data_IF_278700205259
#
_entry.id   IF_278700205259
#
_cell.length_a   1.000
_cell.length_b   1.000
_cell.length_c   1.000
_cell.angle_alpha   90.00
_cell.angle_beta   90.00
_cell.angle_gamma   90.00
#
_symmetry.space_group_name_H-M   'P 1'
#
loop_
_entity.id
_entity.type
_entity.pdbx_description
1 polymer ?
#
# COMPACT_ATOMS: atom_id res chain seq x y z
N UNK A 1 -0.01 -27.52 -16.48
CA UNK A 1 -0.13 -26.22 -16.66
C UNK A 1 -1.79 -25.58 -17.00
N UNK A 2 -2.93 -25.08 -16.18
CA UNK A 2 -3.96 -24.62 -16.53
C UNK A 2 -4.46 -23.57 -17.33
N UNK A 3 -5.09 -23.86 -18.14
CA UNK A 3 -5.70 -23.20 -18.97
C UNK A 3 -6.22 -22.03 -18.75
N UNK A 4 -5.03 -20.51 -19.62
CA UNK A 4 -6.07 -19.45 -18.84
C UNK A 4 -7.77 -19.20 -19.17
N UNK A 5 -8.13 -19.64 -20.31
CA UNK A 5 -9.37 -19.62 -20.77
C UNK A 5 -10.17 -21.42 -20.38
N UNK A 6 -11.25 -20.85 -19.51
CA UNK A 6 -12.05 -21.43 -18.82
C UNK A 6 -12.58 -22.80 -20.08
N UNK A 7 -12.24 -23.63 -19.65
CA UNK A 7 -12.96 -25.07 -20.49
C UNK A 7 -14.29 -25.98 -20.85
N UNK A 8 -15.14 -25.18 -19.96
CA UNK A 8 -16.49 -25.23 -19.66
C UNK A 8 -17.09 -24.57 -19.16
N UNK A 9 -18.68 -24.47 -19.63
CA UNK A 9 -19.61 -23.45 -19.49
C UNK A 9 -19.98 -23.16 -17.64
N UNK A 10 -19.54 -23.96 -16.82
CA UNK A 10 -19.74 -23.66 -15.79
C UNK A 10 -18.26 -22.64 -15.21
N UNK A 11 -17.31 -22.86 -15.24
CA UNK A 11 -16.35 -22.00 -15.41
C UNK A 11 -16.30 -20.68 -16.05
N UNK A 12 -16.74 -20.50 -17.41
CA UNK A 12 -17.08 -19.67 -17.97
C UNK A 12 -18.10 -18.50 -16.74
N UNK A 13 -19.01 -19.35 -16.33
CA UNK A 13 -20.08 -18.75 -15.74
C UNK A 13 -19.54 -18.32 -14.31
N UNK A 14 -18.54 -18.78 -13.53
CA UNK A 14 -17.88 -18.17 -12.34
C UNK A 14 -17.24 -17.65 -12.81
N UNK A 15 -16.20 -17.63 -13.82
CA UNK A 15 -15.61 -16.41 -14.25
C UNK A 15 -15.74 -14.95 -13.89
N UNK A 16 -16.83 -15.00 -14.90
CA UNK A 16 -18.12 -13.69 -15.03
C UNK A 16 -18.41 -13.77 -13.77
N UNK A 17 -19.06 -14.23 -13.04
CA UNK A 17 -19.70 -13.87 -11.82
C UNK A 17 -18.29 -13.01 -10.72
N UNK A 18 -17.07 -13.69 -10.80
CA UNK A 18 -16.28 -13.26 -10.37
C UNK A 18 -15.76 -11.46 -10.95
N UNK A 19 -15.51 -12.30 -12.36
CA UNK A 19 -15.61 -10.29 -12.85
C UNK A 19 -16.39 -9.46 -12.90
N UNK A 20 -17.55 -9.74 -12.25
CA UNK A 20 -18.46 -8.74 -12.18
C UNK A 20 -18.09 -8.04 -10.53
N UNK A 21 -17.82 -8.77 -10.03
CA UNK A 21 -17.38 -8.27 -8.07
C UNK A 21 -16.40 -7.42 -8.30
N UNK A 22 -15.47 -7.05 -9.35
CA UNK A 22 -14.40 -6.20 -9.90
C UNK A 22 -15.23 -5.27 -10.03
N UNK A 23 -16.47 -4.72 -10.59
CA UNK A 23 -16.92 -3.12 -10.75
C UNK A 23 -18.44 -3.54 -10.10
N UNK A 24 -18.58 -3.78 -8.64
CA UNK A 24 -19.69 -4.09 -7.98
C UNK A 24 -19.26 -3.05 -6.56
N UNK A 25 -20.31 -3.12 -5.82
CA UNK A 25 -20.00 -2.44 -4.50
C UNK A 25 -19.17 -3.19 -3.87
N UNK A 26 -18.83 -4.31 -3.77
CA UNK A 26 -18.40 -5.38 -3.28
C UNK A 26 -16.82 -4.73 -3.28
N UNK A 27 -16.21 -4.47 -4.85
CA UNK A 27 -15.01 -3.99 -4.75
C UNK A 27 -14.44 -2.81 -4.28
N UNK A 28 -15.35 -1.82 -4.29
CA UNK A 28 -15.36 -0.45 -3.42
C UNK A 28 -15.48 -0.44 -2.20
N UNK A 29 -16.06 -1.38 -1.38
CA UNK A 29 -16.18 -1.63 -0.13
C UNK A 29 -14.46 -2.39 0.57
N UNK A 30 -14.75 -3.31 -0.10
CA UNK A 30 -13.49 -4.52 0.46
C UNK A 30 -12.14 -3.19 0.35
N UNK A 31 -12.06 -2.51 -0.84
CA UNK A 31 -10.91 -2.12 -1.12
C UNK A 31 -10.27 -0.30 -0.38
N UNK A 32 -10.12 -0.08 0.62
CA UNK A 32 -9.54 1.10 1.17
C UNK A 32 -8.11 1.68 0.36
N UNK A 33 -7.40 1.19 -0.58
CA UNK A 33 -6.98 2.05 -1.10
C UNK A 33 -7.57 1.99 -2.15
N UNK A 34 -8.56 2.38 -2.69
CA UNK A 34 -9.41 2.68 -4.24
C UNK A 34 -9.41 4.20 -4.14
N UNK A 35 -9.49 4.90 -2.99
CA UNK A 35 -9.26 6.24 -2.85
C UNK A 35 -7.86 6.84 -4.00
N UNK A 36 -7.06 6.40 -2.86
CA UNK A 36 -5.71 6.74 -3.81
C UNK A 36 -5.52 6.50 -5.34
N UNK A 37 -5.98 5.25 -5.17
CA UNK A 37 -5.79 4.97 -7.09
C UNK A 37 -6.66 5.77 -8.06
N UNK A 38 -7.99 6.44 -7.10
CA UNK A 38 -8.89 7.41 -8.05
C UNK A 38 -7.95 8.96 -8.25
N UNK A 39 -7.03 9.09 -6.76
CA UNK A 39 -6.21 10.48 -6.84
C UNK A 39 -5.15 10.52 -8.29
N UNK A 40 -4.20 9.03 -8.32
CA UNK A 40 -3.38 8.88 -8.96
C UNK A 40 -4.26 8.56 -10.67
N UNK A 41 -5.06 7.96 -10.88
CA UNK A 41 -5.60 8.25 -12.03
C UNK A 41 -5.99 9.71 -12.03
N UNK A 42 -6.52 10.24 -11.64
CA UNK A 42 -6.87 11.70 -12.11
C UNK A 42 -5.56 12.33 -11.96
N UNK A 43 -4.58 12.46 -11.58
CA UNK A 43 -3.00 13.01 -11.81
C UNK A 43 -1.86 12.00 -13.39
N UNK A 44 -2.70 11.05 -13.32
CA UNK A 44 -2.39 10.32 -14.61
C UNK A 44 -3.21 11.24 -15.92
N UNK A 45 -4.20 11.78 -15.70
CA UNK A 45 -5.02 12.20 -16.84
C UNK A 45 -4.58 13.55 -16.87
N UNK A 46 -4.63 14.42 -16.17
CA UNK A 46 -3.51 15.50 -15.86
C UNK A 46 -2.62 15.17 -16.88
N UNK A 47 -1.28 14.55 -16.13
CA UNK A 47 -0.34 14.37 -16.70
C UNK A 47 -0.55 14.21 -18.54
N UNK A 48 -1.17 13.14 -18.80
CA UNK A 48 -1.30 12.72 -20.33
C UNK A 48 -1.84 14.31 -21.05
N UNK A 49 -2.50 14.79 -20.42
CA UNK A 49 -3.13 16.25 -21.62
C UNK A 49 -1.68 16.82 -21.26
N UNK A 50 -1.49 17.29 -20.35
CA UNK A 50 -0.20 18.56 -20.21
C UNK A 50 0.86 17.34 -21.26
N UNK A 51 1.35 16.56 -21.25
CA UNK A 51 2.78 15.85 -22.13
C UNK A 51 1.77 15.85 -23.51
N UNK A 52 0.30 15.60 -23.80
CA UNK A 52 -0.02 15.78 -25.34
C UNK A 52 0.50 17.60 -25.49
N UNK A 53 -0.46 18.51 -24.78
CA UNK A 53 -0.09 19.78 -25.16
C UNK A 53 1.39 20.23 -24.98
N UNK A 54 2.06 19.37 -24.78
CA UNK A 54 3.85 20.28 -24.78
C UNK A 54 4.32 19.47 -26.22
N UNK A 55 3.75 18.16 -26.27
CA UNK A 55 3.92 17.73 -27.47
C UNK A 55 3.55 18.15 -28.99
N UNK A 56 2.76 19.14 -28.96
CA UNK A 56 2.08 19.89 -29.73
C UNK A 56 3.24 20.49 -30.16
N UNK A 57 3.89 21.41 -29.53
CA UNK A 57 4.98 22.44 -29.97
C UNK A 57 6.52 22.43 -29.23
N UNK A 58 6.95 21.03 -28.64
CA UNK A 58 8.06 20.90 -27.91
C UNK A 58 8.59 19.52 -28.59
N UNK A 59 9.94 18.62 -28.82
CA UNK A 59 10.27 17.38 -28.69
C UNK A 59 10.04 16.47 -27.46
N UNK A 60 9.59 15.47 -27.29
CA UNK A 60 9.65 14.29 -26.56
C UNK A 60 10.49 14.92 -25.60
N UNK A 61 11.65 14.80 -25.66
CA UNK A 61 12.68 15.10 -24.72
C UNK A 61 12.50 16.22 -23.63
N UNK A 62 11.90 17.27 -24.60
CA UNK A 62 11.81 18.61 -23.64
C UNK A 62 10.45 18.67 -23.22
N UNK A 63 9.08 17.93 -23.94
CA UNK A 63 7.87 18.00 -23.42
C UNK A 63 8.03 16.64 -21.83
N UNK A 64 9.10 15.52 -21.81
CA UNK A 64 8.81 15.25 -20.89
C UNK A 64 9.62 16.06 -19.83
N UNK A 65 10.71 17.05 -19.72
CA UNK A 65 11.07 17.81 -19.12
C UNK A 65 10.00 18.78 -18.03
N UNK A 66 8.73 18.57 -18.62
CA UNK A 66 7.93 19.51 -18.40
C UNK A 66 6.62 18.92 -17.63
N UNK A 67 6.35 17.64 -18.42
CA UNK A 67 5.18 16.79 -17.80
C UNK A 67 5.73 15.53 -16.43
N UNK A 68 4.91 15.62 -15.49
CA UNK A 68 5.32 14.63 -14.44
C UNK A 68 4.80 13.05 -14.64
N UNK A 69 5.26 12.62 -15.53
CA UNK A 69 5.00 11.45 -16.57
C UNK A 69 4.75 10.49 -15.40
N UNK A 70 5.25 10.49 -14.82
CA UNK A 70 5.19 9.42 -12.67
C UNK A 70 3.90 9.48 -12.86
N UNK A 71 3.01 10.71 -12.85
CA UNK A 71 2.17 10.25 -12.28
C UNK A 71 0.88 8.98 -12.81
N UNK A 72 1.67 8.70 -13.94
CA UNK A 72 0.75 7.26 -14.86
C UNK A 72 1.25 6.06 -14.17
N UNK A 73 2.43 6.02 -13.66
CA UNK A 73 3.64 4.96 -13.19
C UNK A 73 2.71 4.76 -11.50
N UNK A 74 2.96 5.64 -11.08
CA UNK A 74 2.12 5.83 -9.67
C UNK A 74 0.00 4.82 -9.70
N UNK A 75 -0.33 5.59 -11.12
CA UNK A 75 -1.64 4.80 -11.28
C UNK A 75 -1.43 3.62 -11.32
N UNK A 76 -0.76 2.98 -12.25
CA UNK A 76 -0.78 1.60 -12.30
C UNK A 76 -0.12 0.89 -10.87
N UNK A 77 0.66 1.40 -10.66
CA UNK A 77 1.32 0.48 -8.81
C UNK A 77 0.12 0.42 -7.60
N UNK A 78 -0.55 1.32 -7.64
CA UNK A 78 -1.61 1.69 -6.92
C UNK A 78 -3.27 1.15 -7.45
N UNK A 79 -3.23 0.91 -8.63
CA UNK A 79 -4.51 -0.07 -9.27
C UNK A 79 -3.81 -1.49 -8.72
N UNK A 80 -2.62 -1.76 -9.34
CA UNK A 80 -2.38 -3.40 -8.77
C UNK A 80 -2.25 -3.73 -7.27
N UNK A 81 -2.19 -2.59 -6.62
CA UNK A 81 -2.45 -2.99 -4.99
C UNK A 81 -3.81 -3.59 -4.76
N UNK A 82 -4.46 -2.14 -5.51
CA UNK A 82 -6.28 -2.48 -5.02
C UNK A 82 -6.46 -3.80 -5.69
N UNK A 83 -6.60 -4.18 -6.68
CA UNK A 83 -6.57 -5.82 -7.47
C UNK A 83 -5.75 -6.80 -6.73
N UNK A 84 -4.92 -6.47 -6.35
CA UNK A 84 -4.45 -7.67 -5.20
C UNK A 84 -4.51 -7.70 -3.69
N UNK A 85 -5.37 -6.61 -3.48
CA UNK A 85 -5.54 -6.51 -1.82
C UNK A 85 -7.12 -7.56 -2.04
N UNK A 86 -8.10 -7.18 -3.06
CA UNK A 86 -9.17 -7.35 -3.22
C UNK A 86 -8.84 -9.25 -3.91
N UNK A 87 -8.40 -9.95 -4.43
CA UNK A 87 -8.27 -11.06 -4.41
C UNK A 87 -7.59 -11.62 -3.93
N UNK A 88 -6.72 -11.42 -3.26
CA UNK A 88 -5.86 -11.43 -1.78
C UNK A 88 -6.77 -12.15 -0.37
N UNK A 89 -8.01 -11.21 -0.82
CA UNK A 89 -9.39 -11.35 0.43
C UNK A 89 -9.88 -12.75 0.10
N UNK A 90 -10.55 -12.46 -1.44
CA UNK A 90 -10.93 -13.85 -2.18
C UNK A 90 -10.53 -15.05 -1.75
N UNK A 91 -9.30 -14.90 -2.20
CA UNK A 91 -8.34 -16.66 -2.40
C UNK A 91 -8.24 -16.51 -1.15
N UNK A 92 -7.81 -15.65 -0.32
CA UNK A 92 -6.84 -15.84 0.87
C UNK A 92 -7.74 -16.30 1.90
N UNK A 93 -9.09 -16.27 1.69
CA UNK A 93 -10.14 -16.76 3.07
C UNK A 93 -10.27 -18.17 3.01
N UNK A 94 -10.38 -18.30 4.14
CA UNK A 94 -11.08 -20.07 4.63
C UNK A 94 -12.03 -20.74 4.06
N UNK A 95 -12.70 -20.09 3.59
CA UNK A 95 -13.71 -20.52 3.12
C UNK A 95 -13.66 -20.58 1.68
N UNK A 96 -12.54 -19.84 0.71
CA UNK A 96 -12.85 -19.88 -0.76
C UNK A 96 -12.14 -21.51 -0.98
N UNK A 97 -11.99 -22.52 -0.24
CA UNK A 97 -11.90 -23.57 -0.64
C UNK A 97 -13.29 -24.64 -0.59
N UNK A 98 -13.82 -24.28 -0.08
CA UNK A 98 -15.35 -24.68 0.09
C UNK A 98 -16.52 -24.60 -1.46
N UNK A 99 -16.13 -23.80 -1.82
CA UNK A 99 -16.64 -23.77 -3.09
C UNK A 99 -15.81 -24.25 -4.23
N UNK A 100 -16.23 -25.21 -4.84
CA UNK A 100 -15.46 -25.77 -5.83
C UNK A 100 -15.25 -24.78 -7.50
N UNK A 101 -13.77 -24.60 -7.37
CA UNK A 101 -13.66 -23.61 -8.92
C UNK A 101 -13.08 -21.72 -8.37
N UNK A 102 -14.16 -21.70 -7.67
CA UNK A 102 -14.10 -20.45 -7.08
C UNK A 102 -12.38 -19.78 -7.04
N UNK A 103 -11.35 -20.12 -6.48
CA UNK A 103 -10.51 -19.60 -6.42
C UNK A 103 -9.79 -19.74 -7.87
N UNK A 104 -9.94 -20.37 -8.45
CA UNK A 104 -9.23 -20.15 -10.16
C UNK A 104 -10.23 -19.22 -10.98
N UNK A 105 -11.21 -19.29 -11.14
CA UNK A 105 -12.08 -18.08 -11.85
C UNK A 105 -11.88 -16.35 -11.08
N UNK A 106 -11.41 -16.98 -9.96
CA UNK A 106 -11.37 -15.21 -8.84
C UNK A 106 -9.65 -15.11 -9.63
N UNK A 107 -8.22 -15.85 -9.40
CA UNK A 107 -7.34 -15.80 -10.20
C UNK A 107 -7.50 -15.29 -11.55
N UNK A 108 -8.20 -15.93 -12.51
CA UNK A 108 -8.70 -15.60 -13.83
C UNK A 108 -9.17 -14.29 -14.43
N UNK A 109 -10.29 -13.95 -13.17
CA UNK A 109 -10.59 -12.74 -13.24
C UNK A 109 -9.62 -11.54 -12.75
N UNK A 110 -8.56 -11.74 -11.64
CA UNK A 110 -7.98 -10.98 -11.55
C UNK A 110 -6.72 -10.26 -12.70
N UNK A 111 -5.87 -11.71 -13.46
CA UNK A 111 -5.26 -11.16 -13.82
C UNK A 111 -5.74 -10.90 -14.93
N UNK A 112 -7.14 -11.42 -15.72
CA UNK A 112 -7.84 -10.48 -16.83
C UNK A 112 -8.31 -8.94 -16.43
N UNK A 113 -8.78 -8.63 -15.58
CA UNK A 113 -8.65 -6.86 -14.96
C UNK A 113 -7.46 -6.47 -14.66
N UNK A 114 -6.54 -6.87 -14.34
CA UNK A 114 -5.01 -6.41 -13.99
C UNK A 114 -4.74 -5.91 -15.59
N UNK A 115 -4.66 -6.75 -16.87
CA UNK A 115 -4.06 -6.83 -17.73
C UNK A 115 -4.97 -5.45 -18.52
N UNK A 116 -6.60 -5.26 -18.70
CA UNK A 116 -7.31 -4.72 -19.46
C UNK A 116 -7.20 -3.05 -18.36
N UNK A 117 -6.69 -2.94 -17.19
CA UNK A 117 -6.31 -1.93 -15.92
C UNK A 117 -4.97 -1.25 -16.99
N UNK A 118 -3.70 -2.33 -17.55
CA UNK A 118 -2.69 -1.92 -17.62
C UNK A 118 -2.84 -1.53 -18.98
N UNK A 119 -3.45 -1.85 -19.80
CA UNK A 119 -3.76 -1.33 -21.80
C UNK A 119 -4.34 -0.05 -21.53
N UNK A 120 -5.64 0.02 -20.07
CA UNK A 120 -6.64 0.85 -20.54
C UNK A 120 -4.96 2.42 -19.87
N UNK A 121 -4.44 2.61 -18.63
CA UNK A 121 -3.53 3.24 -18.78
C UNK A 121 -2.57 3.62 -19.36
N UNK A 122 -1.77 2.72 -20.12
CA UNK A 122 -1.16 2.50 -21.42
C UNK A 122 -1.91 3.81 -22.31
N UNK A 123 -2.99 2.98 -22.55
CA UNK A 123 -3.99 3.97 -24.03
C UNK A 123 -4.18 5.50 -23.11
N UNK A 124 -4.58 5.77 -22.03
CA UNK A 124 -4.18 6.93 -21.42
C UNK A 124 -3.09 8.04 -21.70
N UNK A 125 -1.91 7.10 -21.89
CA UNK A 125 -0.69 8.30 -21.80
C UNK A 125 -0.83 7.59 -23.30
N UNK A 126 -1.04 6.96 -24.15
CA UNK A 126 -0.63 7.07 -25.69
C UNK A 126 -1.74 8.03 -26.21
N UNK A 127 -2.43 8.53 -26.23
CA UNK A 127 -3.58 10.07 -26.10
C UNK A 127 -2.78 10.99 -26.03
N UNK A 128 -1.36 11.17 -25.67
CA UNK A 128 -0.67 12.26 -25.83
C UNK A 128 -0.11 12.08 -26.93
N UNK A 129 0.22 11.45 -27.70
CA UNK A 129 0.82 11.02 -28.70
C UNK A 129 1.92 10.27 -29.16
N UNK A 130 2.26 9.59 -28.00
CA UNK A 130 3.43 8.45 -27.75
C UNK A 130 2.97 6.85 -28.16
N UNK A 131 3.88 6.49 -29.28
CA UNK A 131 3.59 5.05 -29.61
C UNK A 131 2.54 4.16 -28.68
N UNK A 132 1.62 3.24 -28.81
CA UNK A 132 1.12 2.44 -27.55
C UNK A 132 2.32 1.39 -26.97
N UNK A 133 2.94 0.55 -28.07
CA UNK A 133 3.70 -0.52 -27.02
C UNK A 133 4.72 0.36 -26.41
N UNK A 134 5.49 1.70 -26.90
CA UNK A 134 6.43 2.82 -26.31
C UNK A 134 5.82 2.55 -24.40
N UNK A 135 4.45 3.81 -24.57
CA UNK A 135 3.56 3.45 -23.00
C UNK A 135 3.24 2.12 -22.46
N UNK A 136 2.94 0.90 -23.49
CA UNK A 136 2.98 -0.54 -22.41
C UNK A 136 4.12 -0.64 -21.90
N UNK A 137 5.37 -0.83 -22.53
CA UNK A 137 6.57 -1.22 -21.98
C UNK A 137 6.64 0.26 -20.55
N UNK A 138 6.47 0.86 -20.61
CA UNK A 138 6.80 2.39 -19.79
C UNK A 138 5.91 1.60 -18.94
N UNK A 139 4.71 1.71 -18.96
CA UNK A 139 3.82 1.06 -17.61
C UNK A 139 3.83 -0.28 -16.58
N UNK A 140 4.36 -1.66 -17.88
CA UNK A 140 4.68 -2.93 -17.66
C UNK A 140 5.97 -2.87 -16.78
N UNK A 141 6.93 -1.76 -17.31
CA UNK A 141 8.52 -2.08 -16.15
C UNK A 141 7.70 -1.41 -14.88
N UNK A 142 7.32 -0.46 -14.83
CA UNK A 142 7.15 0.10 -13.60
C UNK A 142 6.13 -0.50 -12.62
N UNK A 143 5.74 -1.31 -13.25
CA UNK A 143 4.89 -2.75 -12.41
C UNK A 143 5.47 -4.11 -11.96
N UNK A 144 6.67 -3.84 -12.52
CA UNK A 144 7.65 -4.81 -12.05
C UNK A 144 7.52 -5.24 -10.70
N UNK A 145 8.03 -3.80 -9.62
CA UNK A 145 7.92 -4.29 -8.58
C UNK A 145 6.45 -4.95 -7.92
N UNK A 146 4.78 -4.95 -8.41
CA UNK A 146 3.53 -5.59 -8.02
C UNK A 146 4.32 -7.03 -8.77
N UNK A 147 4.42 -7.41 -9.53
CA UNK A 147 4.88 -8.63 -9.94
C UNK A 147 5.06 -9.63 -8.61
N UNK A 148 6.36 -9.11 -7.85
CA UNK A 148 7.04 -9.68 -6.83
C UNK A 148 5.91 -9.50 -5.67
N UNK A 149 4.94 -8.36 -5.02
CA UNK A 149 4.33 -8.71 -4.65
C UNK A 149 3.15 -9.72 -4.59
N UNK A 150 2.69 -9.79 -5.85
CA UNK A 150 1.58 -11.01 -6.62
C UNK A 150 2.03 -12.62 -6.18
N UNK A 151 3.95 -12.32 -6.01
CA UNK A 151 4.73 -13.85 -6.06
C UNK A 151 4.61 -14.14 -4.83
N UNK A 152 3.66 -14.29 -3.74
CA UNK A 152 3.41 -14.94 -2.43
C UNK A 152 4.62 -16.38 -2.52
N UNK A 153 5.44 -16.21 -1.53
CA UNK A 153 6.07 -17.95 -1.57
C UNK A 153 5.25 -18.61 -1.15
N UNK A 154 5.26 -19.97 -1.29
CA UNK A 154 4.46 -21.16 -1.23
C UNK A 154 4.62 -21.52 0.78
N UNK A 155 3.25 -21.49 1.78
CA UNK A 155 2.88 -21.05 2.69
C UNK A 155 4.29 -22.69 3.30
N UNK A 156 4.09 -24.09 2.88
CA UNK A 156 5.34 -24.97 3.59
C UNK A 156 6.63 -24.42 2.59
N UNK A 157 6.93 -22.89 2.19
CA UNK A 157 8.36 -23.22 1.54
C UNK A 157 9.32 -23.15 2.58
N UNK A 158 10.71 -23.27 2.29
CA UNK A 158 11.92 -23.64 3.33
C UNK A 158 11.81 -21.51 3.81
N UNK A 159 12.79 -21.60 4.94
CA UNK A 159 13.17 -20.21 5.19
C UNK A 159 14.26 -19.87 4.14
N UNK A 160 14.92 -20.58 3.14
CA UNK A 160 15.92 -20.40 1.93
C UNK A 160 15.05 -19.71 1.13
N UNK A 161 13.91 -20.44 0.45
CA UNK A 161 13.23 -20.16 -0.67
C UNK A 161 12.63 -18.41 -0.56
N UNK A 162 11.69 -18.79 0.83
CA UNK A 162 11.49 -17.01 1.09
C UNK A 162 12.37 -16.43 1.38
N UNK A 163 13.86 -16.23 1.45
CA UNK A 163 14.68 -15.75 1.85
C UNK A 163 15.50 -15.23 0.11
N UNK A 164 15.14 -16.10 -0.91
CA UNK A 164 15.87 -16.08 -2.31
C UNK A 164 14.41 -14.85 -2.83
N UNK A 165 13.45 -15.46 -2.47
CA UNK A 165 12.02 -14.97 -3.44
C UNK A 165 12.39 -13.03 -3.07
N UNK A 166 12.51 -12.94 -1.63
CA UNK A 166 12.64 -11.93 -0.91
C UNK A 166 13.94 -10.83 -1.56
N UNK A 167 14.89 -11.54 -1.75
CA UNK A 167 16.10 -11.05 -2.03
C UNK A 167 16.39 -11.02 -3.80
N UNK A 168 15.29 -11.72 -4.49
CA UNK A 168 15.20 -11.47 -5.55
C UNK A 168 14.32 -10.55 -6.45
N UNK A 169 13.40 -10.15 -4.82
CA UNK A 169 12.64 -9.05 -5.43
C UNK A 169 13.36 -7.77 -4.77
N UNK A 170 13.82 -7.74 -3.99
CA UNK A 170 15.13 -6.44 -3.42
C UNK A 170 16.08 -6.15 -4.93
N UNK A 171 16.64 -7.31 -5.53
CA UNK A 171 17.35 -7.31 -6.85
C UNK A 171 16.53 -6.82 -7.71
N UNK A 172 15.69 -7.24 -8.32
CA UNK A 172 14.59 -6.14 -8.82
C UNK A 172 14.40 -4.66 -8.84
N UNK A 173 13.76 -4.69 -7.47
CA UNK A 173 13.92 -3.33 -6.81
C UNK A 173 14.92 -2.50 -7.15
N UNK A 174 16.20 -3.30 -6.56
CA UNK A 174 17.43 -2.51 -6.89
C UNK A 174 18.10 -1.78 -8.58
N UNK A 175 18.00 -3.30 -9.13
CA UNK A 175 18.19 -3.30 -10.72
C UNK A 175 17.33 -1.98 -11.56
N UNK A 176 15.54 -1.84 -10.95
CA UNK A 176 14.84 -0.92 -11.41
C UNK A 176 15.07 0.19 -10.75
N UNK A 177 16.28 0.14 -9.83
CA UNK A 177 16.86 1.20 -9.22
C UNK A 177 18.30 1.95 -9.84
N UNK A 178 19.20 1.04 -10.31
CA UNK A 178 20.34 1.34 -10.85
C UNK A 178 19.98 2.05 -12.69
N UNK A 179 18.47 1.47 -13.19
CA UNK A 179 18.41 1.92 -14.15
C UNK A 179 18.12 3.37 -13.95
N UNK A 180 17.65 4.36 -13.28
CA UNK A 180 17.05 5.37 -13.27
C UNK A 180 18.09 6.09 -12.99
N UNK A 181 19.57 5.81 -12.49
CA UNK A 181 20.78 6.85 -12.42
C UNK A 181 20.68 7.07 -13.57
N UNK A 182 20.61 6.67 -14.77
CA UNK A 182 20.79 7.19 -16.57
C UNK A 182 19.80 8.00 -15.97
N UNK A 183 19.76 9.06 -16.47
CA UNK A 183 19.06 10.76 -16.71
C UNK A 183 18.31 11.04 -17.57
N UNK A 184 18.28 9.92 -18.46
CA UNK A 184 17.04 9.14 -19.30
C UNK A 184 16.27 8.42 -19.42
N UNK A 185 16.44 7.66 -17.96
CA UNK A 185 15.36 6.77 -17.94
C UNK A 185 13.81 6.93 -18.96
N UNK A 186 12.75 7.61 -18.59
CA UNK A 186 11.61 7.77 -18.96
C UNK A 186 11.96 7.76 -20.69
N UNK A 187 12.51 8.83 -21.08
CA UNK A 187 12.79 8.89 -22.48
C UNK A 187 12.85 7.82 -23.19
N UNK A 188 14.37 7.07 -22.58
CA UNK A 188 14.96 5.70 -23.18
C UNK A 188 13.65 4.68 -22.76
N UNK A 189 12.85 4.70 -22.07
CA UNK A 189 11.77 3.85 -22.24
C UNK A 189 10.54 3.92 -23.44
N UNK A 190 10.65 5.23 -23.39
CA UNK A 190 9.44 5.83 -24.40
C UNK A 190 10.01 6.29 -25.89
N UNK A 191 11.24 5.43 -26.15
CA UNK A 191 11.58 5.54 -27.27
C UNK A 191 12.43 4.49 -28.14
N UNK A 192 12.08 3.40 -27.70
CA UNK A 192 12.50 2.20 -28.30
C UNK A 192 11.94 1.57 -29.03
N UNK A 193 12.79 1.02 -30.37
CA UNK A 193 12.07 0.29 -31.47
C UNK A 193 11.23 -0.91 -31.10
N UNK A 194 10.10 -0.56 -31.71
CA UNK A 194 8.88 -1.87 -31.59
C UNK A 194 9.49 -3.23 -31.44
N UNK A 195 10.42 -3.97 -32.29
CA UNK A 195 10.84 -4.99 -32.09
C UNK A 195 11.59 -5.14 -31.44
N UNK A 196 12.18 -4.49 -29.90
CA UNK A 196 12.23 -4.77 -28.35
C UNK A 196 11.27 -4.71 -27.36
N UNK A 197 10.70 -3.79 -27.65
CA UNK A 197 9.14 -3.01 -26.88
C UNK A 197 7.83 -4.49 -26.88
N UNK A 198 7.56 -4.59 -28.26
CA UNK A 198 6.48 -5.67 -28.28
C UNK A 198 6.42 -6.92 -27.93
N UNK A 199 7.86 -7.47 -28.08
CA UNK A 199 7.93 -9.08 -27.15
C UNK A 199 8.50 -8.96 -25.75
N UNK A 200 9.09 -7.83 -25.12
CA UNK A 200 9.20 -7.34 -23.92
C UNK A 200 8.00 -7.32 -23.48
N UNK A 201 7.10 -6.59 -23.69
CA UNK A 201 5.39 -6.15 -23.34
C UNK A 201 4.58 -7.46 -23.16
N UNK A 202 4.84 -8.53 -24.37
CA UNK A 202 4.50 -9.79 -23.73
C UNK A 202 4.92 -10.92 -22.67
N UNK A 203 6.02 -10.60 -22.79
CA UNK A 203 6.93 -11.37 -22.09
C UNK A 203 6.53 -10.93 -20.36
N UNK A 204 6.63 -9.87 -19.86
CA UNK A 204 5.92 -9.09 -19.26
C UNK A 204 4.63 -9.51 -18.35
N UNK A 205 3.56 -8.90 -19.76
CA UNK A 205 2.24 -9.65 -19.06
C UNK A 205 2.23 -10.39 -19.12
N UNK A 206 2.98 -11.70 -19.68
CA UNK A 206 2.90 -13.10 -19.66
C UNK A 206 3.32 -13.32 -18.10
N UNK A 207 4.24 -13.16 -17.71
CA UNK A 207 5.02 -13.33 -15.91
C UNK A 207 4.02 -12.76 -15.08
N UNK A 208 3.40 -11.37 -15.29
CA UNK A 208 2.42 -10.82 -14.50
C UNK A 208 1.48 -12.02 -14.37
N UNK A 209 0.62 -12.55 -15.39
CA UNK A 209 -0.40 -13.17 -15.79
C UNK A 209 -0.03 -14.81 -14.56
N UNK A 210 1.05 -15.37 -15.23
CA UNK A 210 1.47 -16.66 -14.57
C UNK A 210 1.97 -16.07 -12.72
N UNK A 211 2.41 -15.12 -12.49
CA UNK A 211 2.13 -14.47 -11.10
C UNK A 211 1.16 -15.10 -10.44
N UNK A 212 -0.35 -14.02 -11.07
CA UNK A 212 -1.40 -14.06 -10.49
C UNK A 212 -2.31 -15.52 -10.74
N UNK A 213 -1.94 -16.14 -11.76
CA UNK A 213 -2.74 -17.33 -11.69
C UNK A 213 -1.99 -18.77 -11.27
N UNK A 214 -0.82 -18.15 -10.71
CA UNK A 214 0.01 -19.20 -9.52
C UNK A 214 -0.69 -19.28 -7.97
N UNK A 215 -1.32 -17.87 -8.07
CA UNK A 215 -1.63 -17.34 -6.42
C UNK A 215 -2.56 -18.62 -5.78
N UNK A 216 -3.36 -19.17 -6.28
CA UNK A 216 -4.34 -20.08 -5.55
C UNK A 216 -3.41 -21.39 -5.29
N UNK A 217 -2.67 -21.84 -6.35
CA UNK A 217 -1.90 -23.32 -5.59
C UNK A 217 -0.55 -22.90 -4.95
N UNK A 218 -0.26 -21.53 -4.59
CA UNK A 218 0.97 -21.44 -3.49
C UNK A 218 0.39 -21.17 -2.04
N UNK A 219 -0.69 -20.55 -2.22
CA UNK A 219 -1.88 -19.90 -0.97
C UNK A 219 -2.51 -21.95 -0.90
N UNK A 220 -2.78 -22.52 -1.42
CA UNK A 220 -3.47 -23.80 -1.06
C UNK A 220 -2.89 -24.95 -1.32
N UNK A 221 -1.64 -25.18 -1.09
CA UNK A 221 -0.44 -25.80 -1.77
C UNK A 221 -1.65 -27.63 -1.32
N UNK A 222 -1.87 -28.53 -2.45
CA UNK A 222 -2.04 -29.79 -1.96
C UNK A 222 -1.74 -30.83 -0.78
N UNK A 223 -0.49 -30.43 -0.61
CA UNK A 223 0.13 -31.33 0.51
C UNK A 223 -0.83 -31.27 1.66
N UNK A 224 -2.04 -30.68 1.85
CA UNK A 224 -3.37 -30.91 3.18
C UNK A 224 -4.27 -31.74 2.33
N UNK A 225 -3.72 -32.31 1.15
CA UNK A 225 -4.48 -33.10 0.57
C UNK A 225 -4.45 -34.25 -0.53
N UNK A 226 -3.87 -35.49 0.57
CA UNK A 226 -3.63 -36.78 -0.29
C UNK A 226 -4.94 -37.57 0.08
N UNK A 227 -5.68 -37.73 -0.82
CA UNK A 227 -6.76 -39.20 -0.55
C UNK A 227 -6.19 -40.36 -0.59
N UNK A 228 -5.51 -40.85 0.96
CA UNK A 228 -5.16 -42.15 1.45
C UNK A 228 -6.01 -42.65 1.16
N UNK A 229 -6.65 -43.64 0.42
CA UNK A 229 -7.54 -44.64 0.09
C UNK A 229 -8.07 -45.31 1.31
N UNK A 230 -9.68 -45.21 1.43
CA UNK A 230 -10.39 -45.44 1.90
C UNK A 230 -10.17 -46.98 1.89
N UNK A 231 -9.16 -47.23 3.63
CA UNK A 231 -8.82 -48.71 4.62
C UNK A 231 -8.21 -48.16 5.39
N UNK A 232 -8.72 -47.57 6.90
CA UNK A 232 -7.63 -46.97 7.72
C UNK A 232 -6.82 -45.69 7.34
N UNK A 233 -7.05 -44.38 7.30
CA UNK A 233 -6.47 -43.41 7.65
C UNK A 233 -6.44 -43.24 9.04
N UNK A 234 -5.68 -43.14 9.93
CA UNK A 234 -5.95 -42.86 11.34
C UNK A 234 -6.57 -41.53 10.97
N UNK A 235 -7.12 -41.23 12.61
CA UNK A 235 -7.68 -40.34 12.64
C UNK A 235 -6.74 -39.16 12.49
N UNK A 236 -6.66 -38.21 11.71
CA UNK A 236 -5.79 -37.00 11.44
C UNK A 236 -4.79 -36.90 13.15
N UNK A 237 -3.85 -37.61 13.15
CA UNK A 237 -2.48 -37.25 14.19
C UNK A 237 -2.26 -35.82 14.02
N UNK A 238 -3.01 -34.95 14.62
CA UNK A 238 -2.69 -33.70 14.87
C UNK A 238 -1.40 -34.19 16.00
N UNK A 239 0.04 -33.75 15.43
CA UNK A 239 0.90 -33.87 16.31
C UNK A 239 0.88 -33.11 17.74
N UNK A 240 0.78 -34.48 18.49
CA UNK A 240 0.90 -33.76 19.84
C UNK A 240 2.61 -33.53 19.61
N UNK A 241 2.52 -32.14 19.69
CA UNK A 241 3.83 -31.23 19.83
C UNK A 241 4.64 -31.92 20.99
N UNK A 242 5.38 -33.35 20.56
CA UNK A 242 6.24 -33.78 21.65
C UNK A 242 7.28 -33.27 21.79
N UNK A 243 7.82 -31.80 21.40
CA UNK A 243 7.63 -30.50 22.04
C UNK A 243 6.83 -30.05 22.42
N UNK A 244 6.93 -30.68 23.95
CA UNK A 244 6.04 -29.72 24.86
C UNK A 244 6.36 -28.12 24.27
N UNK A 245 5.11 -27.25 24.09
CA UNK A 245 5.94 -26.18 23.56
C UNK A 245 6.57 -25.30 24.20
N UNK A 246 7.92 -24.87 24.62
CA UNK A 246 8.65 -24.38 25.11
C UNK A 246 7.90 -23.38 24.78
N UNK A 247 6.80 -22.47 25.13
CA UNK A 247 6.15 -21.28 25.56
C UNK A 247 7.10 -21.06 26.51
N UNK A 248 8.62 -20.89 26.45
CA UNK A 248 9.36 -19.96 27.03
C UNK A 248 8.23 -18.37 27.36
N UNK A 249 8.23 -17.96 28.75
CA UNK A 249 6.79 -17.22 28.53
C UNK A 249 7.69 -15.81 28.37
N UNK A 250 7.67 -15.50 26.96
CA UNK A 250 8.31 -14.00 26.71
C UNK A 250 7.51 -13.16 27.19
N UNK A 251 7.55 -13.11 28.32
CA UNK A 251 7.39 -11.86 29.25
C UNK A 251 6.82 -10.45 27.83
N UNK A 252 6.04 -10.18 27.49
CA UNK A 252 5.44 -9.18 26.85
C UNK A 252 5.81 -8.12 27.37
N UNK A 253 6.85 -7.06 26.69
CA UNK A 253 7.18 -5.76 27.70
C UNK A 253 5.79 -5.25 27.67
N UNK A 254 5.70 -4.00 28.57
CA UNK A 254 4.66 -3.13 28.26
C UNK A 254 4.37 -2.24 27.07
N UNK A 255 5.31 -2.15 26.28
CA UNK A 255 5.60 -1.62 25.13
C UNK A 255 4.57 -2.18 24.47
N UNK A 256 5.32 -3.58 24.41
CA UNK A 256 4.21 -4.72 23.40
C UNK A 256 2.57 -4.73 23.52
N UNK A 257 2.88 -5.08 25.11
CA UNK A 257 1.27 -4.91 25.61
C UNK A 257 0.24 -4.05 24.96
N UNK A 258 0.86 -2.77 24.76
CA UNK A 258 0.10 -1.32 24.51
C UNK A 258 -0.15 -1.04 23.18
N UNK A 259 1.12 -1.96 21.94
CA UNK A 259 0.72 -1.83 20.64
C UNK A 259 -0.39 -2.80 20.39
N UNK A 260 0.15 -3.83 21.23
CA UNK A 260 -1.62 -4.95 20.93
C UNK A 260 -3.28 -4.52 20.80
N UNK A 261 -2.99 -3.39 22.18
CA UNK A 261 -4.09 -2.70 21.80
C UNK A 261 -4.58 -1.59 20.81
N UNK A 262 -3.31 -1.65 19.81
CA UNK A 262 -3.50 -0.57 18.37
C UNK A 262 -3.95 -1.85 17.21
N UNK A 263 -2.73 -2.77 17.37
CA UNK A 263 -3.11 -3.76 16.08
C UNK A 263 -2.51 -5.70 17.04
N UNK A 264 -3.38 -6.57 17.15
CA UNK A 264 -3.34 -7.91 17.74
C UNK A 264 -2.19 -8.91 16.95
N UNK A 265 -2.21 -8.65 15.84
CA UNK A 265 -1.83 -9.65 14.92
C UNK A 265 -0.18 -9.21 14.60
N UNK A 266 0.52 -8.27 14.99
CA UNK A 266 1.92 -8.14 15.29
C UNK A 266 2.64 -6.82 16.30
N UNK A 267 2.86 -8.07 17.08
CA UNK A 267 3.42 -7.18 18.51
C UNK A 267 4.79 -6.84 18.17
N UNK A 268 5.22 -5.67 17.77
CA UNK A 268 6.31 -4.75 17.45
C UNK A 268 6.80 -4.41 18.89
N UNK A 269 8.14 -4.48 18.40
CA UNK A 269 9.10 -4.54 20.22
C UNK A 269 9.26 -2.51 19.83
N UNK A 270 9.62 -2.09 20.97
CA UNK A 270 9.95 -0.85 20.32
C UNK A 270 11.18 -0.31 19.56
N UNK A 271 12.65 -1.21 19.81
CA UNK A 271 13.26 -1.23 18.88
C UNK A 271 12.82 -1.34 17.44
N UNK A 272 12.42 -2.03 17.38
CA UNK A 272 11.63 -2.65 15.74
C UNK A 272 10.72 -1.11 15.05
N UNK A 273 10.26 -0.45 16.19
CA UNK A 273 8.94 0.37 15.21
C UNK A 273 9.94 2.23 15.62
N UNK A 274 10.99 2.16 16.47
CA UNK A 274 12.19 3.20 16.68
C UNK A 274 12.79 3.10 15.38
N UNK A 275 13.42 1.46 14.33
CA UNK A 275 13.99 1.35 13.27
C UNK A 275 13.22 1.47 12.26
N UNK A 276 12.14 1.02 12.32
CA UNK A 276 11.43 1.93 11.05
C UNK A 276 11.11 2.77 11.11
N UNK A 277 10.33 3.64 12.41
CA UNK A 277 10.61 4.98 12.32
C UNK A 277 11.43 5.37 11.77
N UNK A 278 12.52 5.13 11.67
CA UNK A 278 14.12 6.12 11.35
C UNK A 278 14.16 5.66 9.74
N UNK A 279 14.46 4.24 9.54
CA UNK A 279 14.64 3.79 8.09
C UNK A 279 14.27 3.87 7.29
N UNK A 280 12.36 3.87 7.50
CA UNK A 280 12.12 3.25 6.41
C UNK A 280 11.08 4.70 5.66
N UNK A 281 11.26 5.87 6.13
CA UNK A 281 10.78 6.94 5.02
C UNK A 281 12.03 6.74 4.29
N UNK A 282 13.38 7.63 4.83
CA UNK A 282 14.40 7.70 4.14
C UNK A 282 14.69 6.65 3.42
N UNK A 283 14.51 5.36 3.16
CA UNK A 283 14.87 4.28 2.54
C UNK A 283 13.48 4.45 0.94
N UNK A 284 12.26 5.08 1.48
CA UNK A 284 10.85 5.27 0.63
C UNK A 284 11.99 6.68 -0.15
N UNK A 285 12.03 7.33 0.14
CA UNK A 285 12.35 8.33 0.00
C UNK A 285 13.35 8.17 -0.95
N UNK A 286 14.63 7.30 -1.09
CA UNK A 286 15.79 6.99 -1.18
C UNK A 286 15.47 6.08 -2.73
N UNK A 287 14.47 5.55 -2.16
CA UNK A 287 14.09 4.33 -3.14
C UNK A 287 13.16 5.09 -4.28
N UNK A 288 12.27 5.92 -4.32
CA UNK A 288 11.41 6.60 -4.89
C UNK A 288 11.96 7.69 -6.02
N UNK A 289 12.73 8.44 -4.82
CA UNK A 289 13.97 9.16 -5.86
C UNK A 289 14.81 8.19 -7.11
N UNK A 290 15.10 7.40 -6.32
CA UNK A 290 15.43 6.56 -7.53
C UNK A 290 14.87 5.15 -8.29
N UNK A 291 13.37 5.40 -8.55
CA UNK A 291 12.38 5.15 -8.88
C UNK A 291 12.55 6.55 -10.17
N UNK A 292 12.44 6.07 -11.75
CA UNK A 292 12.32 6.68 -12.78
C UNK A 292 11.56 7.78 -12.58
N UNK A 293 10.75 8.67 -11.91
CA UNK A 293 10.09 9.06 -11.48
C UNK A 293 10.26 10.86 -12.53
N UNK A 294 11.08 11.14 -12.88
CA UNK A 294 11.08 12.44 -13.49
C UNK A 294 12.88 12.29 -14.30
N UNK A 295 13.32 13.37 -14.98
CA UNK A 295 14.19 14.10 -15.61
C UNK A 295 15.32 14.80 -14.68
N UNK A 296 16.98 14.43 -14.62
CA UNK A 296 17.99 15.30 -13.96
C UNK A 296 18.36 14.43 -13.02
N UNK A 297 19.70 14.73 -12.23
CA UNK A 297 20.27 13.90 -10.97
C UNK A 297 19.63 13.62 -10.34
N UNK A 298 20.24 12.98 -9.68
CA UNK A 298 19.29 11.78 -8.09
C UNK A 298 19.54 13.03 -7.00
N UNK A 299 19.98 14.08 -7.09
CA UNK A 299 19.60 15.20 -6.17
C UNK A 299 18.55 15.84 -6.58
N UNK A 300 18.56 16.03 -7.70
CA UNK A 300 17.16 16.96 -8.56
C UNK A 300 15.83 16.42 -8.13
N UNK A 301 16.22 15.44 -8.66
CA UNK A 301 14.96 14.46 -8.41
C UNK A 301 14.17 13.87 -6.50
N UNK A 302 15.44 13.95 -5.63
CA UNK A 302 14.80 14.15 -4.43
C UNK A 302 14.28 15.46 -4.35
N UNK A 303 15.34 16.45 -4.65
CA UNK A 303 14.45 18.05 -4.37
C UNK A 303 13.13 18.23 -4.61
N UNK A 304 12.27 17.83 -5.83
CA UNK A 304 11.18 17.51 -6.21
C UNK A 304 10.05 16.76 -5.95
N UNK A 305 10.93 15.45 -5.44
CA UNK A 305 10.06 14.38 -4.95
C UNK A 305 9.30 14.65 -3.47
N UNK A 306 10.21 14.67 -3.04
CA UNK A 306 10.42 15.19 -1.28
C UNK A 306 9.13 16.01 -0.79
N UNK A 307 8.47 16.96 -1.87
CA UNK A 307 6.97 17.70 -1.48
C UNK A 307 5.92 16.68 -1.76
N UNK A 308 5.80 15.62 -2.28
CA UNK A 308 5.00 14.59 -2.99
C UNK A 308 4.75 13.08 -1.54
N UNK A 309 6.30 13.30 -1.19
CA UNK A 309 6.19 12.41 -0.17
C UNK A 309 6.24 12.17 1.76
N UNK A 310 6.03 14.05 1.69
CA UNK A 310 5.51 13.88 3.10
C UNK A 310 4.81 13.36 3.78
N UNK A 311 3.60 12.27 2.43
CA UNK A 311 2.47 11.50 2.96
C UNK A 311 3.23 10.29 3.67
N UNK A 312 4.37 9.56 3.54
CA UNK A 312 4.61 8.91 4.19
C UNK A 312 5.25 9.26 5.44
N UNK A 313 4.87 10.32 6.03
CA UNK A 313 5.74 10.32 7.88
C UNK A 313 4.29 10.23 8.08
N UNK A 314 2.76 10.74 7.51
CA UNK A 314 1.45 10.68 7.70
C UNK A 314 0.53 9.36 7.94
N UNK A 315 1.24 8.33 6.98
CA UNK A 315 0.57 7.46 6.49
C UNK A 315 1.29 6.42 7.54
N UNK A 316 -0.12 6.65 8.90
CA UNK A 316 0.14 5.39 10.41
C UNK A 316 -0.50 4.06 10.21
N UNK A 317 -0.28 3.39 11.14
CA UNK A 317 -1.11 1.96 11.18
C UNK A 317 -2.45 2.39 11.87
N UNK A 318 -3.48 1.53 11.21
CA UNK A 318 -4.95 1.81 10.75
C UNK A 318 -5.58 1.55 11.92
N UNK A 319 -4.76 2.25 13.17
CA UNK A 319 -4.78 1.37 14.20
C UNK A 319 -7.05 1.54 14.86
N UNK A 320 -7.66 2.45 14.27
CA UNK A 320 -9.15 2.93 14.59
C UNK A 320 -9.83 2.28 13.32
N UNK A 321 -8.67 1.58 12.16
CA UNK A 321 -9.84 1.03 11.14
C UNK A 321 -10.21 -0.72 11.97
N UNK A 322 -8.98 -0.78 12.39
CA UNK A 322 -8.44 -2.37 13.09
C UNK A 322 -9.30 -2.54 14.14
N UNK A 323 -10.39 -2.25 14.67
CA UNK A 323 -11.19 -2.18 16.07
C UNK A 323 -12.08 -3.34 16.07
N UNK A 324 -11.59 -4.06 15.62
CA UNK A 324 -12.85 -5.77 15.76
C UNK A 324 -12.47 -6.36 16.03
N UNK A 325 -10.67 -6.18 16.87
CA UNK A 325 -10.54 -6.79 18.32
C UNK A 325 -10.94 -6.40 19.67
N UNK A 326 -11.24 -5.00 19.66
CA UNK A 326 -11.29 -4.35 20.76
C UNK A 326 -12.91 -4.66 21.61
N UNK A 327 -13.32 -5.75 21.47
CA UNK A 327 -14.47 -6.47 21.98
C UNK A 327 -13.98 -7.51 22.64
N UNK A 328 -13.20 -8.31 22.31
CA UNK A 328 -12.19 -9.12 22.62
C UNK A 328 -11.02 -8.98 23.65
N UNK A 329 -10.63 -7.85 23.53
CA UNK A 329 -9.50 -7.07 24.42
C UNK A 329 -10.27 -6.51 26.12
N UNK A 330 -11.31 -6.10 25.28
CA UNK A 330 -12.18 -5.52 26.69
C UNK A 330 -12.75 -6.92 27.26
N UNK A 331 -13.16 -7.78 26.91
CA UNK A 331 -13.07 -8.80 27.89
C UNK A 331 -12.10 -9.49 28.22
N UNK A 332 -11.58 -9.51 28.27
CA UNK A 332 -10.22 -9.44 29.76
C UNK A 332 -10.43 -8.80 30.92
N UNK A 333 -11.16 -8.11 31.30
CA UNK A 333 -11.25 -7.48 32.53
C UNK A 333 -10.49 -6.18 32.86
N UNK A 334 -9.18 -5.91 32.32
CA UNK A 334 -8.00 -5.29 32.51
C UNK A 334 -8.78 -3.60 32.78
N UNK A 335 -9.86 -3.51 31.81
CA UNK A 335 -9.88 -1.79 31.79
C UNK A 335 -11.65 -1.00 32.75
N UNK A 336 -12.08 -2.38 33.23
CA UNK A 336 -13.52 -1.88 34.11
C UNK A 336 -14.25 -1.61 33.10
N UNK A 337 -13.81 -0.45 32.60
CA UNK A 337 -15.84 0.20 31.81
C UNK A 337 -14.90 0.23 30.29
N UNK A 338 -15.62 0.60 29.42
CA UNK A 338 -15.86 0.83 27.85
C UNK A 338 -14.64 1.95 27.74
N UNK A 339 -15.16 2.78 28.60
CA UNK A 339 -14.59 3.91 28.33
C UNK A 339 -13.19 4.02 28.57
N UNK A 340 -12.47 3.97 29.58
CA UNK A 340 -11.35 3.79 29.99
C UNK A 340 -10.61 2.71 29.03
N UNK A 341 -11.02 2.03 28.80
CA UNK A 341 -10.34 1.27 27.25
C UNK A 341 -10.41 2.05 26.16
N UNK A 342 -10.82 2.76 25.93
CA UNK A 342 -10.92 3.37 24.59
C UNK A 342 -9.77 4.71 24.52
N UNK A 343 -10.10 5.20 26.16
CA UNK A 343 -8.84 6.18 26.50
C UNK A 343 -7.65 5.33 26.66
N UNK A 344 -7.40 4.30 27.12
CA UNK A 344 -6.32 3.52 27.13
C UNK A 344 -5.59 3.32 25.49
N UNK A 345 -6.34 3.08 24.87
CA UNK A 345 -5.99 3.40 23.04
C UNK A 345 -5.31 4.10 22.53
N UNK A 346 -6.63 5.51 22.82
CA UNK A 346 -5.74 6.57 22.70
C UNK A 346 -4.72 7.40 23.10
N UNK A 347 -4.85 6.90 23.92
CA UNK A 347 -3.16 7.42 24.96
C UNK A 347 -1.96 6.46 24.72
N UNK A 348 -2.22 4.80 24.53
CA UNK A 348 -1.12 4.47 24.17
C UNK A 348 -1.02 4.76 22.31
N UNK A 349 -1.79 5.20 21.82
CA UNK A 349 -1.12 5.91 20.26
C UNK A 349 -0.88 7.03 20.17
N UNK A 350 -1.45 8.17 21.08
CA UNK A 350 -0.72 9.35 21.53
C UNK A 350 0.95 9.21 22.06
N UNK A 351 1.08 8.10 22.82
CA UNK A 351 2.91 7.64 23.59
C UNK A 351 3.18 6.89 22.06
N UNK A 352 2.98 6.27 21.14
CA UNK A 352 3.35 5.84 20.17
C UNK A 352 3.59 6.84 19.30
N UNK A 353 2.87 7.59 18.95
CA UNK A 353 3.31 8.69 18.13
C UNK A 353 4.39 9.92 18.27
N UNK A 354 4.46 10.06 19.53
CA UNK A 354 4.94 11.17 19.99
C UNK A 354 6.47 10.84 20.01
N UNK A 355 6.49 9.26 20.01
CA UNK A 355 7.76 8.99 19.62
C UNK A 355 8.31 8.81 18.44
N UNK A 356 7.69 8.00 17.73
CA UNK A 356 7.72 7.86 15.99
C UNK A 356 7.93 8.98 15.14
N UNK A 357 6.96 9.59 15.55
CA UNK A 357 6.88 10.96 14.61
C UNK A 357 7.95 12.07 14.46
N UNK A 358 9.05 12.44 15.41
CA UNK A 358 10.12 12.97 15.20
C UNK A 358 10.70 12.50 14.40
N UNK A 359 11.12 11.11 15.00
CA UNK A 359 12.03 10.28 13.47
C UNK A 359 11.78 10.13 12.63
N UNK A 360 10.59 10.00 12.11
CA UNK A 360 9.64 9.58 10.73
C UNK A 360 10.18 11.10 10.47
N UNK A 361 9.65 12.65 10.77
CA UNK A 361 10.28 13.55 10.64
C UNK A 361 11.38 13.99 9.95
N UNK A 362 12.48 13.66 11.03
CA UNK A 362 13.99 13.48 10.77
C UNK A 362 14.47 12.84 9.60
N UNK A 363 14.06 11.57 9.90
CA UNK A 363 14.13 10.31 8.63
C UNK A 363 13.76 11.03 6.97
N UNK A 364 12.54 11.85 7.14
CA UNK A 364 12.65 12.49 6.12
C UNK A 364 13.06 13.68 5.48
N UNK A 365 13.21 14.69 6.38
CA UNK A 365 14.41 16.07 6.33
C UNK A 365 16.12 15.87 5.83
N UNK A 366 16.31 14.50 6.62
CA UNK A 366 17.71 14.65 6.55
C UNK A 366 18.34 14.10 5.01
N UNK A 367 17.32 13.34 3.95
CA UNK A 367 18.19 13.29 2.76
C UNK A 367 17.33 14.74 1.82
N UNK A 368 16.27 15.87 2.74
CA UNK A 368 15.77 16.62 1.64
C UNK A 368 16.83 17.93 2.09
N UNK A 369 17.45 17.75 3.08
CA UNK A 369 18.49 18.90 3.85
C UNK A 369 19.92 18.75 2.72
N UNK A 370 20.64 17.36 3.13
CA UNK A 370 21.74 16.81 2.35
C UNK A 370 21.46 17.00 0.75
N UNK A 371 20.08 16.83 -0.11
CA UNK A 371 20.43 17.04 -1.57
C UNK A 371 19.50 18.01 -1.95
N UNK A 372 18.74 19.24 -1.30
CA UNK A 372 18.28 20.41 -1.72
C UNK A 372 18.53 21.31 -0.23
N UNK A 373 20.21 22.10 -0.99
CA UNK A 373 20.62 22.76 -0.13
C UNK A 373 20.04 23.90 0.43
N UNK A 374 18.97 23.37 1.79
CA UNK A 374 17.89 24.57 2.68
C UNK A 374 18.73 25.20 4.10
N UNK A 375 18.86 26.16 3.86
CA UNK A 375 19.22 26.94 4.64
C UNK A 375 18.67 26.49 6.57
N UNK A 376 19.71 25.84 7.80
CA UNK A 376 19.65 24.93 8.86
C UNK A 376 18.11 25.61 9.37
N UNK A 377 17.77 27.17 9.39
CA UNK A 377 16.89 27.50 9.79
C UNK A 377 15.39 27.14 9.07
N UNK A 378 15.59 27.38 8.05
CA UNK A 378 14.60 26.83 7.02
C UNK A 378 14.15 25.35 7.34
N UNK A 379 14.96 24.65 6.98
CA UNK A 379 14.86 22.97 7.43
C UNK A 379 14.36 22.76 9.00
N UNK A 380 14.87 23.47 10.01
CA UNK A 380 14.38 23.39 11.17
C UNK A 380 12.59 23.78 11.08
N UNK A 381 12.41 24.63 10.38
CA UNK A 381 10.77 24.96 10.56
C UNK A 381 10.47 24.20 10.05
N UNK A 382 10.49 24.04 8.55
CA UNK A 382 9.94 23.01 7.45
C UNK A 382 9.28 21.99 8.40
N UNK A 383 10.79 21.26 8.75
CA UNK A 383 10.50 20.03 9.95
C UNK A 383 9.57 20.08 10.98
N UNK A 384 9.75 21.19 12.18
CA UNK A 384 8.82 21.72 12.82
C UNK A 384 7.29 21.74 12.38
N UNK A 385 6.62 22.33 11.47
CA UNK A 385 5.63 22.05 10.78
C UNK A 385 5.02 20.75 10.30
N UNK A 386 6.18 20.01 9.64
CA UNK A 386 5.43 18.40 9.42
C UNK A 386 5.12 17.55 10.78
N UNK A 387 6.26 18.21 11.98
CA UNK A 387 5.96 17.23 12.79
C UNK A 387 4.64 17.36 13.55
N UNK A 388 4.36 18.74 13.73
CA UNK A 388 2.95 19.42 14.06
C UNK A 388 1.85 18.70 13.36
N UNK A 389 2.09 18.83 12.23
CA UNK A 389 0.62 18.17 10.98
C UNK A 389 0.42 17.06 11.50
N UNK A 390 2.19 16.05 11.66
CA UNK A 390 1.80 14.56 11.56
C UNK A 390 1.32 13.96 12.83
N UNK A 391 1.58 14.77 13.72
CA UNK A 391 0.75 14.81 14.81
C UNK A 391 -0.83 14.54 14.90
N UNK A 392 -1.70 15.83 14.63
CA UNK A 392 -2.62 15.97 14.33
C UNK A 392 -3.25 14.88 13.38
N UNK A 393 -2.67 14.75 12.38
CA UNK A 393 -3.27 13.91 11.59
C UNK A 393 -3.43 12.11 12.20
N UNK A 394 -2.69 11.94 12.74
CA UNK A 394 -2.89 10.64 13.09
C UNK A 394 -4.36 10.52 13.93
N UNK A 395 -5.01 11.51 14.34
CA UNK A 395 -6.33 11.50 14.95
C UNK A 395 -7.81 11.75 13.97
N UNK A 396 -7.35 12.21 13.09
CA UNK A 396 -8.43 12.70 12.10
C UNK A 396 -8.99 11.50 11.59
N UNK A 397 -8.37 10.27 11.54
CA UNK A 397 -9.32 8.75 10.83
C UNK A 397 -10.59 8.58 12.00
N UNK A 398 -10.40 9.22 13.31
CA UNK A 398 -11.22 9.58 14.56
C UNK A 398 -12.28 10.07 14.58
N UNK A 399 -12.38 11.28 13.74
CA UNK A 399 -12.93 12.76 13.44
C UNK A 399 -14.93 12.22 12.56
N UNK A 400 -14.90 11.14 12.29
CA UNK A 400 -16.08 10.74 11.65
C UNK A 400 -17.11 10.51 12.76
N UNK A 401 -16.31 9.66 14.01
CA UNK A 401 -17.35 9.57 15.36
C UNK A 401 -17.84 10.86 15.94
N UNK A 402 -17.20 11.84 15.85
CA UNK A 402 -18.29 12.70 16.71
C UNK A 402 -19.22 13.25 15.91
N UNK A 403 -19.58 12.79 14.74
CA UNK A 403 -20.52 13.61 13.69
C UNK A 403 -22.03 11.95 14.00
N UNK A 404 -21.19 11.00 13.74
CA UNK A 404 -21.46 9.54 13.38
C UNK A 404 -21.81 8.85 14.72
N UNK A 405 -22.47 8.21 15.44
CA UNK A 405 -22.36 7.03 16.07
C UNK A 405 -21.93 5.77 15.77
N UNK A 406 -21.89 5.72 14.28
CA UNK A 406 -21.56 4.22 13.74
C UNK A 406 -21.30 4.30 12.40
N UNK A 407 -19.94 5.08 12.34
CA UNK A 407 -19.65 5.65 10.66
C UNK A 407 -19.01 4.25 9.93
N UNK A 408 -19.12 4.35 8.78
CA UNK A 408 -19.10 2.79 7.70
C UNK A 408 -17.27 3.26 7.68
N UNK A 409 -16.99 1.95 7.28
CA UNK A 409 -15.45 1.75 7.50
C UNK A 409 -14.74 3.01 6.68
N UNK A 410 -15.47 2.97 5.29
CA UNK A 410 -14.82 3.22 4.24
C UNK A 410 -14.43 4.83 4.33
N UNK A 411 -15.48 5.54 5.76
CA UNK A 411 -15.42 6.88 5.97
C UNK A 411 -14.49 7.13 6.80
N UNK A 412 -14.25 6.02 7.86
CA UNK A 412 -13.16 6.62 8.49
C UNK A 412 -11.58 5.82 7.65
N UNK A 413 -11.45 5.06 6.79
CA UNK A 413 -10.60 5.09 5.56
C UNK A 413 -9.95 6.36 5.21
N UNK A 414 -11.12 6.99 4.71
CA UNK A 414 -11.08 8.14 3.87
C UNK A 414 -10.49 8.99 4.77
N UNK A 415 -11.04 9.23 6.00
CA UNK A 415 -10.84 11.02 6.86
C UNK A 415 -9.53 10.35 7.17
N UNK A 416 -9.10 9.07 7.35
CA UNK A 416 -7.45 8.35 7.45
C UNK A 416 -5.92 9.05 6.93
N UNK A 417 -6.86 9.04 5.16
CA UNK A 417 -5.82 8.74 3.82
C UNK A 417 -6.23 10.34 3.83
N UNK A 418 -7.41 11.37 3.49
CA UNK A 418 -7.44 12.68 3.04
C UNK A 418 -6.60 13.81 3.97
N UNK A 419 -6.21 13.80 5.57
CA UNK A 419 -5.82 14.65 6.09
C UNK A 419 -3.88 14.24 5.21
N UNK A 420 -3.41 13.25 4.66
CA UNK A 420 -2.48 12.19 4.86
C UNK A 420 -2.22 13.02 3.35
N UNK A 421 -2.59 13.18 2.45
CA UNK A 421 -2.62 14.02 1.44
C UNK A 421 -3.28 15.39 1.48
N UNK A 422 -3.58 15.88 2.10
CA UNK A 422 -3.64 17.77 2.14
C UNK A 422 -2.33 17.82 2.56
N UNK A 423 -1.26 17.01 3.74
CA UNK A 423 0.00 17.41 3.79
C UNK A 423 0.87 17.39 2.62
N UNK A 424 0.17 16.11 1.46
CA UNK A 424 1.18 15.72 0.09
C UNK A 424 0.87 17.05 -0.70
N UNK A 425 -0.02 17.81 -0.93
CA UNK A 425 -0.45 19.05 -1.51
C UNK A 425 -0.15 19.90 -0.88
N UNK A 426 0.00 20.70 0.38
CA UNK A 426 -0.37 21.74 0.59
C UNK A 426 1.14 21.94 1.43
N UNK A 427 1.95 20.70 1.47
CA UNK A 427 3.47 20.71 2.49
C UNK A 427 4.20 22.00 2.38
N UNK A 428 5.08 22.60 3.35
CA UNK A 428 5.67 23.48 3.23
C UNK A 428 6.69 23.80 2.30
N UNK A 429 7.24 22.75 1.46
CA UNK A 429 7.93 22.88 0.06
C UNK A 429 7.59 23.47 -1.19
N UNK A 430 5.89 23.48 -0.70
CA UNK A 430 4.99 24.13 -1.51
C UNK A 430 4.63 25.03 -1.79
N UNK A 431 3.77 25.13 -0.65
CA UNK A 431 2.82 26.70 -0.44
C UNK A 431 4.33 27.80 0.62
N UNK A 432 5.12 27.17 0.91
CA UNK A 432 5.99 27.90 2.11
C UNK A 432 5.66 27.59 3.69
N UNK A 433 6.46 28.10 4.50
CA UNK A 433 6.24 28.23 6.08
C UNK A 433 5.10 29.18 6.08
N UNK A 434 4.79 30.42 5.05
CA UNK A 434 3.61 31.22 5.91
C UNK A 434 2.56 30.54 5.95
N UNK A 435 2.17 30.34 4.93
CA UNK A 435 1.00 29.56 4.41
C UNK A 435 0.77 27.76 4.89
N UNK A 436 1.66 26.86 4.88
CA UNK A 436 1.40 25.93 5.80
C UNK A 436 1.54 25.99 7.09
N UNK A 437 2.26 26.66 8.46
CA UNK A 437 2.02 26.67 9.53
C UNK A 437 0.64 27.01 9.87
N UNK A 438 -0.47 27.59 9.19
CA UNK A 438 -1.51 28.17 10.17
C UNK A 438 -2.36 26.59 9.59
N UNK A 439 -1.84 25.97 8.63
CA UNK A 439 -2.72 24.63 7.68
C UNK A 439 -2.12 23.56 9.16
N UNK A 440 -0.98 23.75 9.55
CA UNK A 440 -0.72 22.57 10.06
C UNK A 440 -0.71 22.81 11.99
N UNK A 441 -1.00 23.59 12.09
CA UNK A 441 -1.86 24.02 13.24
C UNK A 441 -3.51 23.66 13.44
N UNK A 442 -4.09 24.41 12.74
CA UNK A 442 -5.30 23.50 12.16
C UNK A 442 -5.39 22.04 12.15
N UNK A 443 -4.79 21.55 11.61
CA UNK A 443 -4.95 20.04 11.72
C UNK A 443 -3.93 19.38 12.94
N UNK A 444 -3.37 20.24 13.75
CA UNK A 444 -3.17 19.88 15.07
C UNK A 444 -4.12 20.35 15.88
N UNK A 445 -4.86 20.82 16.13
CA UNK A 445 -6.17 21.40 16.75
C UNK A 445 -7.09 20.60 16.65
N UNK A 446 -7.74 19.90 15.08
CA UNK A 446 -8.42 18.90 14.94
C UNK A 446 -7.94 17.72 15.47
N UNK A 447 -6.84 17.68 15.56
CA UNK A 447 -6.42 16.45 15.75
C UNK A 447 -6.75 16.30 17.13
N UNK A 448 -6.15 17.15 18.57
CA UNK A 448 -6.23 17.81 20.01
C UNK A 448 -8.08 17.29 20.21
N UNK A 449 -8.61 18.11 19.32
CA UNK A 449 -10.36 17.99 19.64
C UNK A 449 -10.37 16.48 19.10
N UNK A 450 -9.95 15.71 18.17
CA UNK A 450 -10.36 14.29 18.27
C UNK A 450 -10.29 13.53 19.28
N UNK A 451 -8.51 13.93 19.88
CA UNK A 451 -8.09 12.90 20.91
C UNK A 451 -8.83 13.20 22.02
N UNK A 452 -9.43 14.15 22.50
CA UNK A 452 -10.60 15.00 24.06
C UNK A 452 -11.72 14.31 24.19
N UNK A 453 -12.42 14.55 22.46
CA UNK A 453 -13.69 14.38 22.29
C UNK A 453 -14.07 13.37 21.55
N UNK A 454 -13.52 12.11 20.93
CA UNK A 454 -13.97 11.21 20.56
C UNK A 454 -14.00 10.16 21.39
N UNK A 455 -12.99 9.62 22.47
CA UNK A 455 -13.52 8.70 23.80
C UNK A 455 -15.02 7.91 23.97
N UNK A 456 -15.61 9.24 24.29
CA UNK A 456 -16.67 9.12 25.27
C UNK A 456 -18.07 9.05 23.96
N UNK A 457 -17.71 9.14 23.19
CA UNK A 457 -18.39 8.58 22.21
C UNK A 457 -18.47 8.04 21.48
N UNK A 458 -17.08 7.29 21.00
CA UNK A 458 -16.91 5.73 20.62
C UNK A 458 -16.77 4.64 21.56
N UNK A 459 -17.10 5.11 22.98
CA UNK A 459 -17.26 4.43 24.14
C UNK A 459 -18.85 3.71 23.87
N UNK A 460 -19.82 4.81 23.71
CA UNK A 460 -21.23 4.63 23.37
C UNK A 460 -21.57 3.78 21.55
N UNK A 461 -20.32 3.67 21.37
CA UNK A 461 -20.65 3.08 19.62
C UNK A 461 -20.48 1.44 20.18
N UNK A 462 -21.51 1.16 19.18
CA UNK A 462 -21.18 -0.74 18.67
C UNK A 462 -19.91 -0.80 18.31
N UNK A 463 -19.12 -1.22 18.51
CA UNK A 463 -17.78 -2.15 18.36
C UNK A 463 -17.98 -3.03 16.95
N UNK A 464 -17.57 -3.22 15.42
CA UNK A 464 -18.02 -4.11 14.73
C UNK A 464 -17.01 -5.28 15.34
N UNK A 465 -18.12 -6.82 15.22
CA UNK A 465 -17.57 -7.90 15.64
C UNK A 465 -17.63 -8.65 13.99
N UNK A 466 -16.40 -8.73 13.82
CA UNK A 466 -16.34 -9.68 12.41
C UNK A 466 -16.28 -10.90 13.01
N UNK A 467 -17.64 -11.64 12.94
CA UNK A 467 -17.53 -13.38 12.95
C UNK A 467 -16.93 -13.34 11.41
N UNK A 468 -15.70 -14.24 11.33
CA UNK A 468 -15.42 -14.75 10.44
C UNK A 468 -16.12 -14.99 9.00
#
# INVERSE_FOLDING_TARGET
MNSFLPSGALERSDMLRALRLYGTRVFLVGNPMIFTAGIFILLAVMTAHELHTALLTQSLEKALKHSSILNAALAATFLQNCLQTHAGNQIGASQARAVPGLLHAEARAAALVSMVVLVALSGLLAWSGVPLHDTLFYTLLNTVPSVAQWYAPPQQSSRRLKAITTLTGFALLLGLMLLTFTTDFPLWALTRPAILTVPADIAMMGLLTAAIMTLPNRLHSPAMMSPTDGMTAPAPAFPTPDTTPRLVPHDLSFYQLRQMLLAPASPTTLKNDLLISLFMPACAVMIMASLPLGHGGFGTRIAHLTPGMTILIALQDGWIRTRTHWPLLLTTGRFGSRLDFVRAVFTAKASRVLMTAPLRTVSLMLPITLFRPLAPTHALLDGAELLIATLGVTFCGSLPFLVMKQPPQNLVVALSLAPAFILQLCNPFILGARIFGPIALGIAALGALCFFLVPPRLARADWPYETE
#
